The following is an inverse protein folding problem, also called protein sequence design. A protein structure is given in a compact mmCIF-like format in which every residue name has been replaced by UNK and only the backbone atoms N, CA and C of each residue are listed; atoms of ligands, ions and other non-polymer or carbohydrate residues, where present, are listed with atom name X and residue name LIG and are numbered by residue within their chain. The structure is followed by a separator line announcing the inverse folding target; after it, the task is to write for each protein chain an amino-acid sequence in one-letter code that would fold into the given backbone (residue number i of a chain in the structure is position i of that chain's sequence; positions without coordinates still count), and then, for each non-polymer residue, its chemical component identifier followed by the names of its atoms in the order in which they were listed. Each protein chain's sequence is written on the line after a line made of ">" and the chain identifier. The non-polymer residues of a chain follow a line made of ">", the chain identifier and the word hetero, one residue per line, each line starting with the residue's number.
data_IF_561538169613
#
_entry.id   IF_561538169613
#
_cell.length_a   1.000
_cell.length_b   1.000
_cell.length_c   1.000
_cell.angle_alpha   90.00
_cell.angle_beta   90.00
_cell.angle_gamma   90.00
#
_symmetry.space_group_name_H-M   'P 1'
#
loop_
_entity.id
_entity.type
_entity.pdbx_description
1 polymer ?
#
# COMPACT_ATOMS: atom_id res chain seq x y z
N UNK A 1 -16.05 -4.36 -0.80
CA UNK A 1 -15.44 -4.09 0.42
C UNK A 1 -14.90 -5.54 1.17
N UNK A 2 -13.80 -5.52 1.26
CA UNK A 2 -12.98 -6.78 1.74
C UNK A 2 -11.50 -6.65 0.80
N UNK A 3 -11.61 -5.86 -0.46
CA UNK A 3 -10.24 -6.22 -0.87
C UNK A 3 -9.19 -4.74 -0.69
N UNK A 4 -8.18 -5.12 -0.89
CA UNK A 4 -7.13 -4.03 -0.63
C UNK A 4 -6.88 -2.58 -1.63
N UNK A 5 -7.54 -3.35 -3.01
CA UNK A 5 -7.73 -2.25 -4.35
C UNK A 5 -8.97 -2.82 -4.60
N UNK A 6 -9.63 -1.47 -5.11
CA UNK A 6 -10.46 -0.94 -5.51
C UNK A 6 -10.46 -1.78 -7.07
N UNK A 7 -10.82 -2.07 -7.79
CA UNK A 7 -10.70 -1.98 -9.49
C UNK A 7 -12.07 -1.65 -10.64
N UNK A 8 -11.68 -0.98 -11.39
CA UNK A 8 -12.65 -0.76 -12.00
C UNK A 8 -12.25 -0.86 -13.59
N UNK A 9 -13.23 -1.60 -14.25
CA UNK A 9 -13.44 -1.65 -15.99
C UNK A 9 -14.21 -0.95 -16.59
N UNK A 10 -13.54 -0.25 -17.50
CA UNK A 10 -14.03 1.24 -18.09
C UNK A 10 -14.98 0.93 -18.98
N UNK A 11 -15.43 -0.31 -19.46
CA UNK A 11 -15.90 -0.74 -20.31
C UNK A 11 -17.44 -0.43 -19.67
N UNK A 12 -17.79 -1.18 -18.67
CA UNK A 12 -18.55 -1.13 -17.29
C UNK A 12 -19.33 0.21 -17.16
N UNK A 13 -17.95 1.37 -17.04
CA UNK A 13 -18.42 2.64 -16.55
C UNK A 13 -18.92 3.79 -17.22
N UNK A 14 -17.94 3.89 -18.82
CA UNK A 14 -18.03 4.57 -19.35
C UNK A 14 -17.57 4.28 -20.86
N UNK A 15 -18.94 3.42 -21.79
CA UNK A 15 -19.08 2.77 -22.49
C UNK A 15 -18.86 4.19 -23.67
N UNK A 16 -18.70 5.05 -23.55
CA UNK A 16 -18.77 6.26 -24.38
C UNK A 16 -17.35 6.92 -24.52
N UNK A 17 -16.94 6.72 -23.81
CA UNK A 17 -14.79 6.72 -23.56
C UNK A 17 -14.32 6.01 -23.86
N UNK A 18 -14.54 4.65 -24.23
CA UNK A 18 -13.82 3.25 -24.64
C UNK A 18 -13.58 2.73 -25.79
N UNK A 19 -13.87 3.73 -26.68
CA UNK A 19 -13.49 3.89 -28.05
C UNK A 19 -12.04 3.24 -28.04
N UNK A 20 -11.59 2.58 -28.37
CA UNK A 20 -10.32 1.82 -28.28
C UNK A 20 -9.92 1.16 -27.15
N UNK A 21 -10.52 1.26 -26.15
CA UNK A 21 -10.24 0.04 -24.69
C UNK A 21 -10.97 -1.34 -25.06
N UNK A 22 -9.68 -2.13 -24.78
CA UNK A 22 -10.45 -3.89 -25.10
C UNK A 22 -11.46 -3.60 -23.48
N UNK A 23 -12.53 -4.26 -23.89
CA UNK A 23 -13.10 -4.28 -22.15
C UNK A 23 -12.39 -5.68 -21.43
N UNK A 24 -11.30 -5.98 -21.45
CA UNK A 24 -10.56 -6.47 -20.55
C UNK A 24 -9.46 -5.42 -19.71
N UNK A 25 -9.07 -3.83 -19.95
CA UNK A 25 -8.59 -2.65 -19.27
C UNK A 25 -9.54 -2.39 -18.21
N UNK A 26 -8.86 -2.23 -17.23
CA UNK A 26 -9.45 -1.53 -15.62
C UNK A 26 -8.62 -0.48 -15.36
N UNK A 27 -9.11 0.17 -14.45
CA UNK A 27 -8.06 0.83 -13.47
C UNK A 27 -8.53 0.28 -12.24
N UNK A 28 -7.17 0.27 -11.33
CA UNK A 28 -6.83 -0.22 -9.82
C UNK A 28 -6.92 0.60 -9.10
N UNK A 29 -7.24 1.30 -8.12
CA UNK A 29 -6.38 2.09 -6.93
C UNK A 29 -6.87 1.38 -5.33
N UNK A 30 -5.38 1.85 -4.93
CA UNK A 30 -5.03 1.52 -3.14
C UNK A 30 -4.67 2.77 -2.55
N UNK A 31 -5.41 2.86 -1.58
CA UNK A 31 -5.24 3.62 -0.27
C UNK A 31 -4.31 3.15 0.78
N UNK A 32 -3.15 3.51 1.34
CA UNK A 32 -2.09 3.03 2.03
C UNK A 32 -2.47 4.19 3.40
N UNK A 33 -3.09 4.42 4.64
CA UNK A 33 -2.41 5.81 5.45
C UNK A 33 -1.61 4.67 6.16
N UNK A 34 -0.46 5.45 6.72
CA UNK A 34 0.32 5.76 7.80
C UNK A 34 0.37 6.30 8.70
N UNK A 35 0.91 6.26 10.11
CA UNK A 35 0.36 7.07 10.85
C UNK A 35 2.39 7.13 11.21
N UNK A 36 2.68 8.40 11.85
CA UNK A 36 4.25 8.32 12.74
C UNK A 36 5.51 8.31 11.54
N UNK A 37 5.99 8.69 12.27
CA UNK A 37 7.72 8.93 11.36
C UNK A 37 8.28 8.31 10.71
N UNK A 38 8.22 6.77 11.63
CA UNK A 38 9.06 5.48 11.58
C UNK A 38 8.73 4.79 10.32
N UNK A 39 9.67 4.98 9.42
CA UNK A 39 9.60 4.18 7.46
C UNK A 39 8.61 5.02 7.11
N UNK A 40 8.46 6.32 7.29
CA UNK A 40 6.57 6.42 6.92
C UNK A 40 6.82 6.13 5.04
N UNK A 41 7.35 7.02 4.57
CA UNK A 41 7.17 6.58 3.31
C UNK A 41 7.46 5.73 2.59
N UNK A 42 8.25 4.40 3.14
CA UNK A 42 8.66 3.01 2.50
C UNK A 42 6.92 2.53 2.98
N UNK A 43 6.43 2.25 4.17
CA UNK A 43 5.18 1.90 4.71
C UNK A 43 4.13 1.88 3.86
N UNK A 44 4.03 3.78 3.12
CA UNK A 44 2.97 4.24 2.73
C UNK A 44 2.81 3.76 1.50
N UNK A 45 4.36 4.35 0.53
CA UNK A 45 4.46 3.47 -1.23
C UNK A 45 4.30 2.21 -1.37
N UNK A 46 5.02 1.39 -0.13
CA UNK A 46 5.09 -0.12 -0.81
C UNK A 46 3.40 -0.50 -0.08
N UNK A 47 2.69 -0.28 1.09
CA UNK A 47 1.86 -0.86 1.58
C UNK A 47 0.48 -0.63 0.26
N UNK A 48 0.62 0.76 -0.18
CA UNK A 48 -0.53 1.02 -1.27
C UNK A 48 0.19 0.14 -2.98
N UNK A 49 1.36 0.00 -3.30
CA UNK A 49 1.57 -1.14 -4.13
C UNK A 49 1.58 -2.21 -4.39
N UNK A 50 2.07 -2.61 -2.72
CA UNK A 50 1.55 -4.37 -2.52
C UNK A 50 0.28 -4.53 -2.58
N UNK A 51 -0.76 -3.67 -1.86
CA UNK A 51 -2.37 -3.85 -1.85
C UNK A 51 -2.77 -3.67 -3.55
N UNK A 52 -1.65 -2.59 -5.00
CA UNK A 52 -2.37 -2.86 -6.34
C UNK A 52 -1.73 -4.12 -6.93
N UNK A 53 -0.63 -5.07 -6.55
CA UNK A 53 -0.10 -6.11 -6.87
C UNK A 53 -0.89 -7.30 -6.48
N UNK A 54 -1.21 -7.22 -5.30
CA UNK A 54 -2.09 -7.97 -4.71
C UNK A 54 -3.28 -8.27 -5.34
N UNK A 55 -3.76 -7.40 -5.99
CA UNK A 55 -5.41 -7.09 -7.03
C UNK A 55 -5.22 -8.15 -8.32
N UNK A 56 -3.51 -7.69 -8.76
CA UNK A 56 -2.90 -8.00 -10.27
C UNK A 56 -3.10 -7.01 -11.08
N UNK A 57 -2.75 -5.93 -10.75
CA UNK A 57 -2.55 -4.62 -11.11
C UNK A 57 -1.31 -4.02 -10.85
N UNK A 58 -0.83 -3.45 -12.03
CA UNK A 58 0.13 -2.69 -12.00
C UNK A 58 0.22 -1.01 -11.18
N UNK A 59 1.34 -0.47 -10.87
CA UNK A 59 0.68 0.89 -9.85
C UNK A 59 1.67 1.44 -11.06
N UNK A 60 1.51 2.98 -11.66
CA UNK A 60 1.89 3.97 -12.74
C UNK A 60 1.89 5.24 -11.39
N UNK A 61 1.18 5.16 -11.13
CA UNK A 61 1.26 6.70 -10.64
C UNK A 61 0.71 6.66 -8.84
N UNK A 62 0.98 7.85 -8.10
CA UNK A 62 0.18 7.69 -7.13
C UNK A 62 0.07 9.23 -6.45
N UNK A 63 -0.47 9.55 -6.22
CA UNK A 63 -1.20 10.90 -4.60
C UNK A 63 -0.78 10.92 -3.64
N UNK A 64 -0.77 11.54 -3.44
CA UNK A 64 -0.11 12.14 -1.91
C UNK A 64 -0.90 12.94 -0.69
N UNK A 65 -1.68 12.35 0.39
CA UNK A 65 -2.50 13.39 1.60
C UNK A 65 -0.80 13.07 2.92
N UNK A 66 -0.41 14.37 3.16
CA UNK A 66 0.48 14.59 3.77
C UNK A 66 -0.22 15.61 5.25
N UNK A 67 -0.65 15.10 6.50
CA UNK A 67 -0.99 15.93 7.60
C UNK A 67 0.18 16.09 8.52
N UNK A 68 0.79 17.20 9.06
CA UNK A 68 1.58 17.21 9.87
C UNK A 68 1.34 17.86 11.27
N UNK A 69 2.06 17.79 12.53
CA UNK A 69 1.50 18.58 13.26
C UNK A 69 2.06 19.49 13.04
N UNK A 70 1.74 20.74 14.37
CA UNK A 70 2.46 22.27 14.05
C UNK A 70 3.88 22.19 14.58
N UNK A 71 4.47 21.37 15.30
CA UNK A 71 6.12 21.30 15.87
C UNK A 71 6.57 20.71 14.79
N UNK A 72 5.94 19.62 13.82
CA UNK A 72 6.86 19.36 12.55
C UNK A 72 8.10 20.55 12.28
N UNK A 73 8.87 20.03 11.74
CA UNK A 73 10.06 20.95 11.22
C UNK A 73 9.80 20.80 9.21
N UNK A 74 10.40 21.84 8.91
CA UNK A 74 10.56 21.81 7.26
C UNK A 74 11.34 20.62 7.00
N UNK A 75 12.74 20.41 7.68
CA UNK A 75 13.87 19.50 7.00
C UNK A 75 13.07 18.14 7.23
N UNK A 76 11.96 17.69 8.13
CA UNK A 76 11.48 16.40 8.39
C UNK A 76 10.61 16.17 7.04
N UNK A 77 9.97 17.40 6.32
CA UNK A 77 9.27 17.23 5.36
C UNK A 77 9.67 17.10 4.38
N UNK A 78 11.05 17.51 4.09
CA UNK A 78 11.98 17.67 2.83
C UNK A 78 12.67 16.20 2.87
N UNK A 79 13.32 16.01 4.51
CA UNK A 79 13.53 14.32 4.07
C UNK A 79 12.34 13.14 3.25
N UNK A 80 11.51 13.34 4.22
CA UNK A 80 10.05 12.60 3.65
C UNK A 80 9.80 12.51 2.31
N UNK A 81 9.88 13.53 1.47
CA UNK A 81 9.40 13.90 0.17
C UNK A 81 10.72 13.17 -0.70
N UNK A 82 11.75 13.63 -0.06
CA UNK A 82 12.81 13.38 -0.96
C UNK A 82 13.13 11.42 -1.13
N UNK A 83 12.85 10.73 0.62
CA UNK A 83 12.70 9.61 0.25
C UNK A 83 11.73 8.92 -0.72
N UNK A 84 10.26 9.77 -0.40
CA UNK A 84 9.27 8.83 -1.51
C UNK A 84 9.26 8.94 -2.45
N UNK A 85 10.05 10.55 -3.37
CA UNK A 85 10.83 10.68 -4.84
C UNK A 85 11.74 8.85 -5.07
N UNK A 86 12.64 9.27 -4.45
CA UNK A 86 13.67 8.13 -4.34
C UNK A 86 12.80 6.53 -5.15
N UNK A 87 11.95 6.31 -3.76
CA UNK A 87 11.16 4.96 -3.74
C UNK A 87 10.18 5.24 -5.26
N UNK A 88 9.41 6.33 -5.28
CA UNK A 88 8.52 5.93 -6.94
C UNK A 88 9.54 6.39 -7.86
N UNK A 89 10.93 6.71 -8.26
CA UNK A 89 12.45 6.68 -9.28
C UNK A 89 12.57 4.97 -9.36
N UNK A 90 12.57 4.06 -8.44
CA UNK A 90 12.87 2.89 -8.28
C UNK A 90 12.11 1.86 -8.78
N UNK A 91 10.54 2.30 -8.57
CA UNK A 91 9.33 0.96 -8.88
C UNK A 91 8.74 2.04 -10.05
N UNK A 92 9.84 2.84 -10.87
CA UNK A 92 9.05 3.32 -12.43
C UNK A 92 7.27 4.19 -11.85
N UNK A 93 7.14 4.80 -11.10
CA UNK A 93 6.14 5.55 -10.41
C UNK A 93 6.20 6.94 -10.84
N UNK A 94 5.02 7.44 -11.14
CA UNK A 94 5.06 8.69 -11.11
C UNK A 94 4.02 9.38 -10.11
N UNK A 95 4.71 10.27 -9.51
CA UNK A 95 3.98 11.11 -8.18
C UNK A 95 2.92 12.00 -8.99
N UNK A 96 1.95 11.67 -8.96
CA UNK A 96 0.63 13.02 -10.23
C UNK A 96 0.12 13.95 -9.52
N UNK A 97 0.35 13.47 -7.57
CA UNK A 97 -0.55 15.14 -6.99
C UNK A 97 -0.34 15.05 -5.98
N UNK A 98 0.00 16.07 -5.37
CA UNK A 98 -0.26 15.52 -3.94
C UNK A 98 -0.97 17.04 -2.79
N UNK A 99 -0.88 16.79 -1.09
CA UNK A 99 -1.58 17.75 -0.76
C UNK A 99 -0.54 17.83 0.81
N UNK A 100 -0.07 18.92 0.93
CA UNK A 100 0.36 19.10 2.12
C UNK A 100 -0.61 19.88 3.51
N UNK A 101 -0.29 19.65 4.41
CA UNK A 101 -0.72 20.64 5.60
C UNK A 101 0.36 20.49 6.75
N UNK A 102 -0.30 21.40 7.76
CA UNK A 102 0.11 21.20 9.38
C UNK A 102 -1.31 21.45 10.06
N UNK A 103 -1.74 20.83 11.07
CA UNK A 103 -2.55 21.04 11.51
C UNK A 103 -2.82 20.81 12.73
N UNK A 104 -3.13 21.66 13.61
CA UNK A 104 -3.69 21.34 15.05
C UNK A 104 -4.09 19.92 15.61
N UNK A 105 -4.89 19.62 14.67
CA UNK A 105 -5.88 18.44 15.01
C UNK A 105 -5.14 17.11 15.34
N UNK A 106 -3.82 16.83 14.47
CA UNK A 106 -2.69 15.91 14.37
C UNK A 106 -1.72 16.17 15.50
N UNK A 107 -1.40 15.03 16.40
CA UNK A 107 -0.37 15.08 17.03
C UNK A 107 1.21 14.18 16.33
N UNK A 108 0.88 13.60 15.22
CA UNK A 108 2.19 13.04 14.63
C UNK A 108 1.82 13.32 13.02
N UNK A 109 2.60 12.72 12.10
CA UNK A 109 2.43 12.85 11.01
C UNK A 109 2.06 11.74 10.32
N UNK A 110 0.80 11.89 9.78
CA UNK A 110 -0.53 11.49 8.86
C UNK A 110 0.31 11.23 7.30
N UNK A 111 0.39 9.82 6.66
CA UNK A 111 0.90 10.10 5.19
C UNK A 111 -0.16 9.11 4.88
N UNK A 112 -0.75 9.74 3.42
CA UNK A 112 -1.93 9.05 3.13
C UNK A 112 -1.30 8.93 1.65
N UNK A 113 -0.69 7.76 0.94
CA UNK A 113 -0.77 7.25 -0.09
C UNK A 113 -1.97 6.51 -0.86
N UNK A 114 -2.11 7.45 -2.16
CA UNK A 114 -3.17 6.67 -3.26
C UNK A 114 -2.50 6.30 -4.41
N UNK A 115 -2.29 4.56 -4.60
CA UNK A 115 -1.54 4.63 -5.77
C UNK A 115 -2.57 4.01 -6.38
N UNK A 116 -2.14 4.39 -8.08
CA UNK A 116 -3.07 4.40 -9.40
C UNK A 116 -2.59 3.45 -10.49
N UNK A 117 -2.99 2.94 -10.79
CA UNK A 117 -2.62 2.07 -11.88
C UNK A 117 -3.42 1.29 -12.87
N UNK A 118 -3.58 0.14 -13.81
CA UNK A 118 -3.92 -0.15 -14.97
C UNK A 118 -4.06 -1.79 -14.17
N UNK A 119 -5.15 -2.68 -14.71
CA UNK A 119 -5.32 -4.22 -14.27
C UNK A 119 -5.64 -4.71 -16.17
N UNK A 120 -5.70 -5.63 -16.33
CA UNK A 120 -5.49 -6.27 -17.83
C UNK A 120 -6.71 -7.64 -16.97
N UNK A 121 -7.61 -7.34 -17.33
CA UNK A 121 -8.71 -8.68 -16.98
C UNK A 121 -8.13 -9.79 -17.91
N UNK A 122 -7.14 -10.80 -17.41
CA UNK A 122 -6.99 -12.34 -17.80
C UNK A 122 -7.52 -13.32 -16.78
N UNK A 123 -8.41 -14.33 -17.41
CA UNK A 123 -8.94 -15.82 -16.84
C UNK A 123 -7.83 -16.11 -15.57
N UNK A 124 -6.55 -15.94 -15.95
CA UNK A 124 -5.12 -16.45 -14.40
C UNK A 124 -4.97 -15.32 -13.76
N UNK A 125 -5.33 -13.95 -13.39
CA UNK A 125 -5.07 -12.99 -12.50
C UNK A 125 -6.60 -12.90 -11.83
N UNK A 126 -7.68 -14.35 -11.59
CA UNK A 126 -8.57 -14.31 -11.23
C UNK A 126 -8.32 -15.40 -9.73
N UNK A 127 -7.62 -15.05 -8.84
CA UNK A 127 -7.14 -15.80 -7.69
C UNK A 127 -8.47 -15.92 -7.10
N UNK A 128 -9.22 -15.32 -6.92
CA UNK A 128 -10.50 -15.18 -6.28
C UNK A 128 -11.94 -15.22 -6.88
N UNK A 129 -12.57 -15.82 -6.78
CA UNK A 129 -13.73 -16.30 -7.48
C UNK A 129 -15.15 -15.48 -6.87
N UNK A 130 -15.95 -14.85 -7.51
CA UNK A 130 -16.93 -14.36 -6.81
C UNK A 130 -18.22 -14.78 -6.56
N UNK A 131 -18.38 -15.73 -5.65
CA UNK A 131 -19.68 -16.76 -5.46
C UNK A 131 -20.63 -16.00 -4.93
N UNK A 132 -21.65 -16.32 -5.32
CA UNK A 132 -23.22 -15.45 -5.14
C UNK A 132 -24.01 -16.43 -3.86
N UNK A 133 -23.65 -16.02 -2.85
CA UNK A 133 -23.92 -16.70 -1.33
C UNK A 133 -25.27 -16.28 -0.99
N UNK A 134 -26.50 -17.08 -1.18
CA UNK A 134 -27.79 -16.37 -0.55
C UNK A 134 -28.07 -16.21 1.05
N UNK A 135 -28.02 -15.76 1.60
CA UNK A 135 -28.64 -16.04 3.00
C UNK A 135 -29.69 -16.17 2.75
N UNK A 136 -29.93 -16.79 4.31
CA UNK A 136 -31.46 -17.06 4.98
C UNK A 136 -32.70 -16.72 4.44
N UNK A 137 -32.77 -15.22 3.87
CA UNK A 137 -33.66 -14.19 3.22
C UNK A 137 -33.36 -13.86 2.43
N UNK A 138 -32.84 -14.94 1.41
CA UNK A 138 -32.63 -14.66 -0.03
C UNK A 138 -31.77 -13.33 -0.60
N UNK A 139 -31.21 -13.32 0.05
CA UNK A 139 -30.66 -11.57 -0.55
C UNK A 139 -29.29 -12.13 -0.59
N UNK A 140 -28.41 -11.88 -2.13
CA UNK A 140 -27.09 -12.32 -2.99
C UNK A 140 -26.73 -11.23 -2.40
N UNK A 141 -25.43 -12.06 -1.45
CA UNK A 141 -23.99 -11.32 -0.99
C UNK A 141 -23.19 -12.39 -1.91
N UNK A 142 -22.14 -11.24 -2.76
CA UNK A 142 -21.09 -12.03 -3.60
C UNK A 142 -20.06 -12.06 -2.30
N UNK A 143 -19.34 -13.36 -2.04
CA UNK A 143 -18.41 -13.33 -1.45
C UNK A 143 -17.01 -14.04 -2.24
N UNK A 144 -15.97 -13.36 -1.70
CA UNK A 144 -14.50 -13.70 -2.58
C UNK A 144 -14.32 -15.36 -2.25
N UNK A 145 -14.37 -16.57 -2.92
CA UNK A 145 -13.84 -17.47 -2.58
C UNK A 145 -12.42 -18.12 -3.38
N UNK A 146 -11.25 -18.00 -2.38
CA UNK A 146 -10.32 -18.64 -2.83
C UNK A 146 -10.18 -19.77 -3.02
N UNK A 147 -9.95 -19.98 -4.24
CA UNK A 147 -10.09 -21.85 -4.84
C UNK A 147 -9.18 -22.52 -3.96
N UNK A 148 -9.75 -23.47 -3.65
CA UNK A 148 -9.04 -24.64 -2.82
C UNK A 148 -8.01 -25.28 -3.22
N UNK A 149 -7.27 -25.47 -4.29
CA UNK A 149 -6.96 -26.15 -4.86
C UNK A 149 -5.06 -25.06 -5.07
N UNK A 150 -5.19 -23.65 -4.44
CA UNK A 150 -3.46 -23.10 -4.26
C UNK A 150 -3.06 -23.12 -3.17
N UNK A 151 -1.97 -22.94 -3.53
CA UNK A 151 -0.50 -23.56 -2.07
C UNK A 151 -0.54 -22.20 -2.10
N UNK A 152 -0.18 -21.75 -0.61
CA UNK A 152 0.12 -20.64 -0.39
C UNK A 152 1.34 -20.48 -0.15
N UNK A 153 2.26 -19.26 -0.33
CA UNK A 153 3.25 -19.12 -0.54
C UNK A 153 3.58 -17.51 0.06
N UNK A 154 4.78 -18.03 1.20
CA UNK A 154 5.42 -16.93 1.97
C UNK A 154 6.76 -16.49 1.30
N UNK A 155 6.87 -15.26 0.60
CA UNK A 155 8.74 -15.14 0.19
C UNK A 155 9.00 -14.23 1.16
N UNK A 156 10.00 -15.00 1.62
CA UNK A 156 10.68 -14.02 2.84
C UNK A 156 10.55 -13.81 4.43
N UNK A 157 10.86 -13.43 5.18
CA UNK A 157 10.62 -14.03 6.84
C UNK A 157 9.57 -12.74 7.20
N UNK A 158 8.09 -13.90 7.87
CA UNK A 158 7.46 -13.05 8.42
C UNK A 158 7.67 -12.29 9.83
N UNK A 159 6.95 -10.81 9.51
CA UNK A 159 7.24 -9.83 10.87
C UNK A 159 8.70 -8.97 10.75
N UNK A 160 9.08 -8.93 9.58
CA UNK A 160 10.30 -7.82 9.07
C UNK A 160 9.98 -6.64 9.51
N UNK A 161 8.70 -5.93 8.99
CA UNK A 161 8.47 -4.80 9.03
C UNK A 161 8.45 -4.09 10.87
N UNK A 162 7.61 -5.20 11.02
CA UNK A 162 7.20 -4.56 12.78
C UNK A 162 8.14 -5.13 13.46
N UNK A 163 9.43 -5.90 13.12
CA UNK A 163 10.87 -5.94 14.11
C UNK A 163 11.77 -4.45 13.59
N UNK A 164 11.70 -4.30 12.49
CA UNK A 164 12.58 -3.18 12.05
C UNK A 164 11.88 -1.48 12.82
N UNK A 165 10.15 -1.65 12.66
CA UNK A 165 10.10 -0.51 13.63
C UNK A 165 10.28 -0.83 15.05
N UNK A 166 9.83 -1.90 15.48
CA UNK A 166 9.90 -1.83 17.34
C UNK A 166 11.92 -1.55 17.63
N UNK A 167 12.55 -2.26 16.34
CA UNK A 167 13.90 -1.35 16.75
C UNK A 167 14.04 -0.44 16.46
N UNK A 168 13.83 0.24 15.81
CA UNK A 168 14.00 2.33 15.66
C UNK A 168 13.26 2.47 16.71
N UNK A 169 12.09 2.47 16.90
CA UNK A 169 11.54 3.23 17.83
C UNK A 169 11.52 3.22 19.27
N UNK A 170 12.07 1.78 19.79
CA UNK A 170 12.40 1.53 21.07
C UNK A 170 13.48 0.69 20.99
N UNK A 171 15.00 1.62 20.11
CA UNK A 171 16.27 1.00 20.47
C UNK A 171 16.51 0.81 21.70
N UNK A 172 16.67 1.72 22.83
CA UNK A 172 17.69 1.61 23.68
C UNK A 172 16.76 0.66 25.17
N UNK A 173 15.22 0.70 24.82
CA UNK A 173 14.87 -0.29 25.65
C UNK A 173 15.37 -2.45 25.62
N UNK A 174 15.25 -2.20 24.16
CA UNK A 174 15.69 -3.52 23.39
C UNK A 174 17.28 -4.00 24.06
N UNK A 175 17.88 -2.37 23.96
CA UNK A 175 19.21 -2.97 24.62
C UNK A 175 19.54 -3.24 25.64
N UNK A 176 18.65 -2.93 26.45
CA UNK A 176 19.08 -3.76 27.61
C UNK A 176 18.21 -5.25 27.46
N UNK A 177 18.11 -5.83 26.85
CA UNK A 177 17.99 -7.58 26.84
C UNK A 177 18.40 -7.97 25.62
N UNK A 178 18.98 -7.26 24.33
CA UNK A 178 19.75 -7.27 23.42
C UNK A 178 20.98 -6.98 22.95
N UNK A 179 22.00 -7.71 22.42
CA UNK A 179 23.38 -6.93 21.94
C UNK A 179 22.57 -5.69 21.12
N UNK A 180 23.66 -4.60 20.91
CA UNK A 180 22.87 -3.51 20.50
C UNK A 180 23.26 -3.38 19.11
N UNK A 181 24.36 -4.68 18.12
CA UNK A 181 24.66 -5.10 17.14
C UNK A 181 23.67 -5.56 15.97
N UNK A 182 22.84 -6.51 17.27
CA UNK A 182 21.34 -7.08 16.91
C UNK A 182 20.22 -6.40 17.04
N UNK A 183 20.05 -5.43 17.68
CA UNK A 183 19.20 -4.33 18.02
C UNK A 183 19.33 -3.34 16.33
N UNK A 184 20.49 -2.63 16.04
CA UNK A 184 20.98 -2.44 15.22
C UNK A 184 20.75 -2.97 13.21
N UNK A 185 20.89 -4.46 13.45
CA UNK A 185 20.92 -5.20 12.47
C UNK A 185 19.47 -5.32 12.23
N UNK A 186 18.39 -5.38 13.38
CA UNK A 186 16.85 -5.29 13.17
C UNK A 186 16.29 -3.94 12.49
N UNK A 187 17.14 -2.52 12.46
CA UNK A 187 16.45 -1.71 11.78
C UNK A 187 16.84 -1.84 10.94
N UNK A 188 17.77 -2.48 10.01
CA UNK A 188 17.92 -2.90 8.52
C UNK A 188 16.73 -3.99 7.66
N UNK A 189 16.26 -4.40 8.80
CA UNK A 189 15.42 -5.39 8.31
C UNK A 189 14.33 -5.00 6.60
N UNK A 190 13.83 -4.09 7.52
CA UNK A 190 13.25 -3.03 6.17
C UNK A 190 13.29 -2.76 4.38
N UNK A 191 15.36 -2.88 4.56
CA UNK A 191 16.02 -2.31 3.65
C UNK A 191 16.24 -3.74 2.80
N UNK A 192 16.09 -4.73 3.54
CA UNK A 192 16.75 -5.89 2.75
C UNK A 192 15.58 -6.66 2.04
N UNK A 193 14.45 -6.28 1.01
CA UNK A 193 13.72 -6.70 0.57
C UNK A 193 12.09 -6.42 0.58
N UNK A 194 11.81 -5.64 0.58
CA UNK A 194 10.55 -5.27 0.23
C UNK A 194 10.14 -5.51 -0.67
#
# INVERSE_FOLDING_TARGET
>A
PGEDAGVLFMPEFMPEFTQGFSGKNGVAMAVNPVEGWTFAAKRAVYGAVNSMLAAGAASKAISLSILMPEEAEEKQLKALIKEIDSLCMQENILVLSGHTAVSPYVSTLILSVTAMGSITRNKENIVVSKESIADSKGNTKQVAVVNADLDLVVAGTVGREGAAMLAAEYAKRLEERYAPSYVEAAKHLFDDGS
#
